data_IF_421914367927
#
_entry.id   IF_421914367927
#
_cell.length_a   1.000
_cell.length_b   1.000
_cell.length_c   1.000
_cell.angle_alpha   90.00
_cell.angle_beta   90.00
_cell.angle_gamma   90.00
#
_symmetry.space_group_name_H-M   'P 1'
#
loop_
_entity.id
_entity.type
_entity.pdbx_description
1 polymer ?
#
# COMPACT_ATOMS: atom_id res chain seq x y z
N UNK A 1 19.27 -3.82 -5.92
CA UNK A 1 18.40 -2.71 -4.90
C UNK A 1 18.78 -1.98 -3.64
N UNK A 2 19.34 -1.23 -3.17
CA UNK A 2 19.64 -0.68 -1.85
C UNK A 2 18.98 -0.03 -1.13
N UNK A 3 18.09 0.94 -1.45
CA UNK A 3 17.05 2.01 -1.17
C UNK A 3 16.58 1.54 -0.22
N UNK A 4 16.19 2.62 0.88
CA UNK A 4 15.34 2.17 2.23
C UNK A 4 14.23 2.78 2.11
N UNK A 5 12.73 2.68 2.01
CA UNK A 5 11.83 4.27 2.41
C UNK A 5 10.80 3.23 3.06
N UNK A 6 10.88 4.31 4.13
CA UNK A 6 9.29 3.81 5.25
C UNK A 6 8.40 5.12 5.01
N UNK A 7 7.44 4.45 4.32
CA UNK A 7 5.60 4.84 4.12
C UNK A 7 4.99 4.45 5.79
N UNK A 8 4.69 5.90 5.97
CA UNK A 8 3.63 6.15 7.24
C UNK A 8 2.16 6.26 6.80
N UNK A 9 1.10 5.64 6.64
CA UNK A 9 -0.25 5.49 5.77
C UNK A 9 -0.12 4.87 4.49
N UNK A 10 -1.20 3.66 4.03
CA UNK A 10 -1.59 3.37 3.29
C UNK A 10 -2.54 3.83 2.65
N UNK A 11 -3.22 5.18 2.85
CA UNK A 11 -4.32 5.99 2.63
C UNK A 11 -3.98 6.44 1.40
N UNK A 12 -5.38 7.49 1.14
CA UNK A 12 -5.31 8.38 0.15
C UNK A 12 -3.97 8.83 -0.51
N UNK A 13 -2.64 9.25 -0.09
CA UNK A 13 -1.42 9.56 -0.82
C UNK A 13 -0.43 8.30 -0.85
N UNK A 14 -0.46 7.39 0.65
CA UNK A 14 0.10 6.50 0.73
C UNK A 14 0.01 4.95 -0.60
N UNK A 15 -1.00 5.06 -1.22
CA UNK A 15 -1.47 3.72 -1.71
C UNK A 15 -0.41 4.02 -2.77
N UNK A 16 -1.03 5.17 -3.59
CA UNK A 16 -0.54 5.50 -5.10
C UNK A 16 1.29 5.42 -4.79
N UNK A 17 1.46 6.34 -3.84
CA UNK A 17 3.24 6.70 -3.74
C UNK A 17 3.58 4.92 -3.33
N UNK A 18 3.49 3.86 -2.83
CA UNK A 18 3.90 2.64 -2.31
C UNK A 18 3.77 1.98 -4.06
N UNK A 19 2.91 2.19 -4.45
CA UNK A 19 2.74 1.17 -6.07
C UNK A 19 3.88 1.85 -6.61
N UNK A 20 4.00 3.61 -7.00
CA UNK A 20 5.35 4.28 -7.56
C UNK A 20 6.62 3.47 -7.37
N UNK A 21 6.81 3.26 -5.85
CA UNK A 21 7.83 3.11 -5.12
C UNK A 21 8.14 2.21 -5.82
N UNK A 22 7.56 1.21 -5.39
CA UNK A 22 7.36 -0.11 -6.40
C UNK A 22 8.40 -0.74 -7.89
N UNK A 23 7.01 0.07 -8.24
CA UNK A 23 7.63 0.21 -10.06
C UNK A 23 8.77 0.80 -9.99
N UNK A 24 9.17 1.89 -9.37
CA UNK A 24 10.78 2.57 -9.32
C UNK A 24 11.92 1.76 -9.01
N UNK A 25 11.64 0.79 -8.69
CA UNK A 25 12.28 -0.56 -7.87
C UNK A 25 13.43 0.27 -6.87
N UNK A 26 12.74 0.48 -5.86
CA UNK A 26 12.95 0.51 -4.07
C UNK A 26 13.51 -0.66 -3.96
N UNK A 27 14.17 -0.57 -3.24
CA UNK A 27 14.62 -2.12 -2.52
C UNK A 27 13.80 -2.37 -1.54
N UNK A 28 13.81 -1.64 -0.67
CA UNK A 28 12.64 -1.99 0.41
C UNK A 28 11.92 -0.93 0.88
N UNK A 29 10.64 -1.63 0.94
CA UNK A 29 9.66 -0.20 1.15
C UNK A 29 8.66 -0.95 2.17
N UNK A 30 9.18 -0.43 3.81
CA UNK A 30 8.62 -0.58 4.86
C UNK A 30 7.09 0.40 4.28
N UNK A 31 6.10 -0.11 5.44
CA UNK A 31 4.79 0.71 5.49
C UNK A 31 3.71 0.27 6.52
N UNK A 32 3.84 1.54 7.22
CA UNK A 32 3.05 1.62 8.72
C UNK A 32 1.83 2.39 8.44
N UNK A 33 0.28 1.22 9.00
CA UNK A 33 -1.17 1.60 8.95
C UNK A 33 -1.27 0.89 9.72
N UNK A 34 -2.59 1.44 10.66
CA UNK A 34 -2.94 0.98 11.32
C UNK A 34 -4.36 0.44 11.44
N UNK A 35 -5.03 0.75 10.01
CA UNK A 35 -6.43 0.83 9.17
C UNK A 35 -6.48 -1.20 9.24
N UNK A 36 -7.82 -1.45 8.72
CA UNK A 36 -7.80 -2.39 7.31
C UNK A 36 -8.83 -1.95 6.73
N UNK A 37 -8.49 -2.05 5.05
CA UNK A 37 -9.69 -1.55 4.39
C UNK A 37 -10.79 -1.87 4.42
N UNK A 38 -11.57 -0.75 3.94
CA UNK A 38 -12.92 -0.70 4.06
C UNK A 38 -13.44 -0.36 2.54
N UNK A 39 -15.05 -0.77 2.40
CA UNK A 39 -15.30 -0.09 0.69
C UNK A 39 -15.43 1.09 0.27
N UNK A 40 -15.50 2.18 1.10
CA UNK A 40 -15.19 3.84 1.01
C UNK A 40 -13.69 3.88 0.92
N UNK A 41 -13.04 2.97 0.60
CA UNK A 41 -11.58 3.51 0.66
C UNK A 41 -11.12 3.19 -0.77
N UNK A 42 -12.24 2.37 -1.88
CA UNK A 42 -11.90 1.92 -3.33
C UNK A 42 -11.78 2.39 -4.35
N UNK A 43 -12.23 3.66 -4.07
CA UNK A 43 -12.89 4.61 -4.92
C UNK A 43 -11.46 5.67 -4.92
N UNK A 44 -10.43 5.70 -4.37
CA UNK A 44 -8.83 6.76 -4.25
C UNK A 44 -8.04 5.93 -3.77
N UNK A 45 -7.90 4.46 -2.73
CA UNK A 45 -6.51 4.10 -2.85
C UNK A 45 -6.67 3.09 -3.31
N UNK A 46 -6.00 2.94 -4.42
CA UNK A 46 -5.83 2.22 -5.65
C UNK A 46 -4.99 0.84 -5.48
N UNK A 47 -3.81 0.73 -4.02
CA UNK A 47 -3.63 -0.42 -3.77
C UNK A 47 -4.20 -1.14 -3.12
N UNK A 48 -5.48 -1.24 -2.48
CA UNK A 48 -6.80 -1.83 -2.40
C UNK A 48 -7.46 -2.76 -3.08
N UNK A 49 -7.92 -3.96 -3.44
CA UNK A 49 -9.12 -4.30 -4.21
C UNK A 49 -10.31 -4.74 -2.74
N UNK A 50 -11.21 -5.05 -3.52
CA UNK A 50 -12.69 -5.15 -2.75
C UNK A 50 -12.55 -6.99 -2.35
N UNK A 51 -11.81 -7.75 -2.63
CA UNK A 51 -11.18 -9.33 -2.33
C UNK A 51 -10.75 -8.13 -1.08
N UNK A 52 -10.02 -7.84 -0.48
CA UNK A 52 -9.20 -6.95 0.72
C UNK A 52 -9.71 -6.55 1.91
N UNK A 53 -11.23 -6.44 1.71
CA UNK A 53 -11.92 -5.74 2.33
C UNK A 53 -12.03 -6.11 3.78
N UNK A 54 -11.67 -5.67 4.88
CA UNK A 54 -11.86 -6.24 6.31
C UNK A 54 -10.32 -6.77 6.67
N UNK A 55 -9.25 -6.47 5.37
CA UNK A 55 -8.09 -7.43 5.79
C UNK A 55 -7.03 -6.05 6.55
N UNK A 56 -6.08 -5.98 6.93
CA UNK A 56 -5.14 -4.73 7.47
C UNK A 56 -4.35 -4.09 5.65
N UNK A 57 -4.71 -2.72 6.02
CA UNK A 57 -3.95 -1.72 5.04
C UNK A 57 -2.67 -2.40 4.42
N UNK A 58 -1.59 -2.98 5.47
CA UNK A 58 -0.35 -2.82 5.29
C UNK A 58 0.10 -4.47 4.55
N UNK A 59 -0.89 -5.54 4.73
CA UNK A 59 -1.27 -6.72 4.11
C UNK A 59 -1.74 -6.21 2.58
N UNK A 60 -2.83 -5.12 2.16
CA UNK A 60 -3.25 -5.33 1.10
C UNK A 60 -2.33 -4.57 -0.11
N UNK A 61 -1.15 -3.64 1.09
CA UNK A 61 -1.05 -3.07 0.00
C UNK A 61 0.41 -3.61 -0.29
N UNK A 62 1.46 -4.15 0.31
CA UNK A 62 2.17 -5.39 0.19
C UNK A 62 2.16 -6.26 -1.12
N UNK A 63 0.77 -6.94 -0.48
CA UNK A 63 -0.05 -7.34 -1.85
C UNK A 63 0.32 -7.59 -3.45
N UNK A 64 -0.10 -5.55 -3.37
CA UNK A 64 -0.57 -4.71 -4.61
C UNK A 64 0.95 -4.66 -4.98
N UNK A 65 1.45 -4.49 -4.12
CA UNK A 65 3.47 -3.67 -4.29
C UNK A 65 4.31 -5.09 -4.84
N UNK A 66 3.99 -6.20 -4.52
CA UNK A 66 4.84 -7.45 -4.70
C UNK A 66 3.85 -8.41 -6.17
N UNK A 67 3.06 -7.42 -6.61
CA UNK A 67 2.97 -8.30 -8.05
C UNK A 67 3.75 -7.52 -8.95
#
# INVERSE_FOLDING_TARGET
LKSKVLVIGAGGLGSPLILYLAAAGVGTIGVIDHDAVSLSNLQRQIAHRAQDIGAPKVESAARAAAA
#
